data_IF_067166219205
#
_entry.id   IF_067166219205
#
_cell.length_a   1.000
_cell.length_b   1.000
_cell.length_c   1.000
_cell.angle_alpha   90.00
_cell.angle_beta   90.00
_cell.angle_gamma   90.00
#
_symmetry.space_group_name_H-M   'P 1'
#
loop_
_entity.id
_entity.type
_entity.pdbx_description
1 polymer ?
#
# COMPACT_ATOMS: atom_id res chain seq x y z
N UNK A 1 -6.31 -33.88 -20.50
CA UNK A 1 -5.92 -33.14 -19.66
C UNK A 1 -6.33 -31.60 -19.37
N UNK A 2 -6.18 -31.74 -18.24
CA UNK A 2 -6.93 -30.38 -17.89
C UNK A 2 -6.06 -29.66 -16.99
N UNK A 3 -5.75 -28.67 -18.71
CA UNK A 3 -4.67 -27.65 -18.78
C UNK A 3 -5.49 -26.50 -17.94
N UNK A 4 -4.97 -25.72 -16.85
CA UNK A 4 -5.52 -24.59 -15.90
C UNK A 4 -5.12 -23.34 -16.59
N UNK A 5 -5.80 -22.25 -18.02
CA UNK A 5 -5.34 -21.69 -17.78
C UNK A 5 -4.48 -20.71 -17.55
N UNK A 6 -3.55 -19.69 -17.90
CA UNK A 6 -2.33 -18.88 -17.48
C UNK A 6 -2.96 -18.07 -16.74
N UNK A 7 -4.39 -16.89 -17.12
CA UNK A 7 -4.73 -16.22 -17.10
C UNK A 7 -5.56 -16.09 -15.32
N UNK A 8 -5.93 -17.38 -15.06
CA UNK A 8 -6.86 -17.77 -13.38
C UNK A 8 -5.48 -17.96 -12.38
N UNK A 9 -4.56 -17.98 -12.82
CA UNK A 9 -3.36 -18.31 -11.99
C UNK A 9 -2.80 -16.85 -11.89
N UNK A 10 -2.95 -16.06 -13.13
CA UNK A 10 -1.94 -14.56 -12.89
C UNK A 10 -3.19 -13.87 -11.76
N UNK A 11 -4.48 -13.93 -11.95
CA UNK A 11 -5.27 -13.21 -11.22
C UNK A 11 -5.47 -13.40 -9.68
N UNK A 12 -5.32 -15.25 -9.66
CA UNK A 12 -5.12 -15.43 -8.34
C UNK A 12 -4.16 -14.95 -7.43
N UNK A 13 -2.75 -14.73 -8.07
CA UNK A 13 -1.77 -14.47 -7.83
C UNK A 13 -1.29 -12.93 -7.78
N UNK A 14 -2.21 -12.02 -7.91
CA UNK A 14 -2.72 -10.48 -7.82
C UNK A 14 -3.25 -10.65 -7.02
N UNK A 15 -4.54 -11.47 -7.14
CA UNK A 15 -5.61 -10.82 -5.81
C UNK A 15 -5.21 -11.18 -4.44
N UNK A 16 -4.33 -12.37 -4.35
CA UNK A 16 -3.24 -12.87 -3.26
C UNK A 16 -2.25 -11.54 -2.35
N UNK A 17 -1.85 -11.35 -3.60
CA UNK A 17 -0.58 -10.37 -3.27
C UNK A 17 -1.32 -8.92 -2.96
N UNK A 18 -2.59 -8.35 -3.56
CA UNK A 18 -3.20 -7.18 -2.94
C UNK A 18 -3.67 -7.79 -1.72
N UNK A 19 -4.24 -8.46 -1.24
CA UNK A 19 -4.78 -9.07 0.12
C UNK A 19 -4.00 -9.28 0.84
N UNK A 20 -2.89 -9.55 0.91
CA UNK A 20 -1.58 -9.89 1.71
C UNK A 20 -1.06 -8.46 2.12
N UNK A 21 -1.27 -7.87 1.49
CA UNK A 21 -0.05 -6.37 1.32
C UNK A 21 -1.33 -5.35 1.84
N UNK A 22 -2.78 -5.49 1.91
CA UNK A 22 -3.97 -4.45 2.90
C UNK A 22 -4.63 -5.53 3.39
N UNK A 23 -4.56 -6.94 3.79
CA UNK A 23 -4.54 -7.20 5.14
C UNK A 23 -4.66 -6.33 5.90
N UNK A 24 -5.75 -5.77 7.19
CA UNK A 24 -5.73 -5.03 7.97
C UNK A 24 -5.71 -3.32 7.48
N UNK A 25 -5.44 -3.43 6.69
CA UNK A 25 -5.34 -1.28 6.88
C UNK A 25 -7.19 -0.85 6.66
N UNK A 26 -7.66 -0.80 8.24
CA UNK A 26 -8.59 -0.28 8.48
C UNK A 26 -8.97 1.19 8.17
N UNK A 27 -9.27 1.32 6.71
CA UNK A 27 -9.91 2.69 6.70
C UNK A 27 -11.42 2.61 5.93
N UNK A 28 -12.04 3.46 6.84
CA UNK A 28 -13.52 3.80 6.58
C UNK A 28 -13.79 3.77 5.11
N UNK A 29 -14.99 3.34 4.81
CA UNK A 29 -14.95 3.08 3.06
C UNK A 29 -14.15 2.63 2.16
N UNK A 30 -12.61 2.35 2.69
CA UNK A 30 -11.57 1.50 1.23
C UNK A 30 -11.66 -0.02 1.00
N UNK A 31 -12.54 -0.32 2.35
CA UNK A 31 -12.89 -2.30 2.43
C UNK A 31 -13.83 -2.36 1.07
N UNK A 32 -14.88 -1.64 0.58
CA UNK A 32 -15.92 -1.34 -0.10
C UNK A 32 -15.02 -1.96 -1.38
N UNK A 33 -14.62 -0.85 -1.24
CA UNK A 33 -13.59 -0.89 -3.14
C UNK A 33 -13.00 -1.70 -3.08
N UNK A 34 -11.94 -2.21 -2.32
CA UNK A 34 -11.17 -3.06 -2.41
C UNK A 34 -11.32 -4.75 -2.67
N UNK A 35 -12.84 -5.02 -1.60
CA UNK A 35 -13.10 -5.96 -2.23
C UNK A 35 -13.90 -6.24 -3.19
N UNK A 36 -14.53 -4.96 -3.69
CA UNK A 36 -15.25 -5.03 -4.91
C UNK A 36 -14.15 -5.21 -6.02
N UNK A 37 -13.08 -4.62 -6.33
CA UNK A 37 -11.96 -4.28 -6.76
C UNK A 37 -11.06 -6.15 -6.83
N UNK A 38 -10.95 -6.55 -6.01
CA UNK A 38 -10.50 -8.07 -5.90
C UNK A 38 -10.99 -9.18 -6.24
N UNK A 39 -12.62 -8.75 -5.93
CA UNK A 39 -13.82 -10.25 -6.54
C UNK A 39 -13.55 -9.86 -8.16
N UNK A 40 -13.81 -8.73 -8.65
CA UNK A 40 -13.72 -8.36 -10.30
C UNK A 40 -12.46 -8.71 -10.67
N UNK A 41 -11.40 -8.67 -10.05
CA UNK A 41 -9.76 -8.83 -10.50
C UNK A 41 -10.20 -10.42 -10.95
N UNK A 42 -10.61 -11.52 -9.58
CA UNK A 42 -10.65 -12.93 -9.55
C UNK A 42 -12.01 -13.47 -10.76
N UNK A 43 -13.38 -12.70 -10.76
CA UNK A 43 -13.79 -12.94 -11.49
C UNK A 43 -13.33 -12.75 -13.48
N UNK A 44 -12.59 -11.69 -13.47
CA UNK A 44 -12.12 -11.40 -15.11
C UNK A 44 -10.73 -12.13 -15.32
N UNK A 45 -10.49 -13.22 -14.35
CA UNK A 45 -9.28 -13.75 -14.63
C UNK A 45 -10.05 -14.99 -15.06
N UNK A 46 -11.31 -15.91 -14.43
CA UNK A 46 -12.19 -16.64 -14.77
C UNK A 46 -12.55 -16.64 -16.05
N UNK A 47 -13.14 -15.11 -16.24
CA UNK A 47 -13.76 -14.67 -17.55
C UNK A 47 -12.71 -15.00 -19.17
N UNK A 48 -11.83 -14.44 -18.89
CA UNK A 48 -10.68 -14.39 -19.83
C UNK A 48 -10.14 -16.14 -19.82
N UNK A 49 -9.76 -16.66 -18.79
CA UNK A 49 -9.15 -18.29 -18.87
C UNK A 49 -10.46 -19.13 -19.74
N UNK A 50 -11.92 -18.48 -19.40
CA UNK A 50 -12.69 -19.25 -19.83
C UNK A 50 -13.26 -19.21 -21.57
N UNK A 51 -12.90 -17.61 -21.72
CA UNK A 51 -12.90 -17.47 -23.51
C UNK A 51 -12.11 -17.62 -24.08
N UNK A 52 -10.68 -17.36 -23.44
CA UNK A 52 -9.61 -17.92 -24.28
C UNK A 52 -8.81 -19.21 -23.98
N UNK A 53 -8.93 -19.80 -23.00
CA UNK A 53 -8.43 -21.04 -22.64
C UNK A 53 -9.75 -21.87 -23.23
N UNK A 54 -10.51 -21.95 -22.53
CA UNK A 54 -12.01 -22.98 -22.94
C UNK A 54 -13.10 -22.64 -24.06
N UNK A 55 -12.70 -21.47 -24.67
CA UNK A 55 -13.26 -20.97 -26.11
C UNK A 55 -14.92 -20.50 -25.87
N UNK A 56 -15.18 -20.16 -24.89
CA UNK A 56 -16.29 -19.78 -24.14
C UNK A 56 -16.91 -18.51 -25.00
N UNK A 57 -17.38 -18.81 -26.26
CA UNK A 57 -17.62 -17.05 -26.75
C UNK A 57 -18.63 -16.07 -26.60
N UNK A 58 -19.50 -17.02 -25.43
CA UNK A 58 -20.40 -16.02 -25.14
C UNK A 58 -20.17 -14.86 -23.83
N UNK A 59 -18.50 -15.49 -23.13
CA UNK A 59 -18.44 -14.21 -22.44
C UNK A 59 -17.58 -13.15 -23.16
N UNK A 60 -17.51 -13.35 -24.63
CA UNK A 60 -16.54 -12.01 -25.64
C UNK A 60 -17.70 -10.56 -24.48
N UNK A 61 -18.57 -10.85 -24.84
CA UNK A 61 -19.15 -9.17 -24.98
C UNK A 61 -19.25 -8.91 -23.18
N UNK A 62 -19.02 -9.41 -22.26
CA UNK A 62 -18.94 -8.80 -20.93
C UNK A 62 -17.56 -9.23 -20.50
N UNK A 63 -16.75 -9.41 -20.94
CA UNK A 63 -15.04 -9.18 -20.84
C UNK A 63 -14.70 -7.98 -21.00
N UNK A 64 -14.99 -6.79 -22.26
CA UNK A 64 -14.81 -5.45 -21.50
C UNK A 64 -15.40 -4.38 -20.82
N UNK A 65 -16.65 -5.04 -20.42
CA UNK A 65 -17.51 -4.26 -19.42
C UNK A 65 -16.51 -4.47 -18.27
N UNK A 66 -16.55 -5.52 -17.92
CA UNK A 66 -16.01 -6.08 -16.18
C UNK A 66 -14.37 -5.37 -16.46
N UNK A 67 -13.75 -5.60 -17.75
CA UNK A 67 -12.20 -4.95 -17.54
C UNK A 67 -12.61 -3.31 -17.29
N UNK A 68 -13.33 -2.85 -18.15
CA UNK A 68 -13.67 -1.32 -17.57
C UNK A 68 -13.94 -0.82 -16.41
N UNK A 69 -14.61 -1.96 -15.45
CA UNK A 69 -14.94 -1.63 -14.05
C UNK A 69 -13.44 -1.63 -13.13
N UNK A 70 -12.80 -2.30 -13.25
CA UNK A 70 -11.66 -2.44 -12.30
C UNK A 70 -10.66 -1.22 -12.30
N UNK A 71 -10.16 -0.59 -13.58
CA UNK A 71 -9.40 0.87 -13.12
C UNK A 71 -10.12 1.99 -12.24
N UNK A 72 -11.22 1.94 -12.80
CA UNK A 72 -12.20 3.11 -11.15
C UNK A 72 -12.31 2.29 -9.69
N UNK A 73 -12.53 1.48 -9.83
CA UNK A 73 -12.49 0.65 -8.28
C UNK A 73 -11.02 0.80 -7.65
N UNK A 74 -10.13 0.41 -8.64
CA UNK A 74 -8.49 0.69 -8.01
C UNK A 74 -8.21 1.88 -7.72
N UNK A 75 -8.90 2.83 -8.65
CA UNK A 75 -8.40 4.58 -8.57
C UNK A 75 -9.07 4.42 -6.74
N UNK A 76 -10.51 4.20 -6.48
CA UNK A 76 -11.41 4.48 -5.88
C UNK A 76 -10.84 3.97 -4.34
N UNK A 77 -10.21 2.89 -4.33
CA UNK A 77 -9.85 1.86 -3.72
C UNK A 77 -8.40 2.55 -2.39
N UNK A 78 -7.78 2.87 -3.72
CA UNK A 78 -6.60 3.83 -3.15
C UNK A 78 -6.72 5.38 -3.01
N UNK A 79 -7.58 6.07 -3.83
CA UNK A 79 -7.94 6.86 -2.78
C UNK A 79 -9.24 7.12 -1.69
N UNK A 80 -9.45 6.04 -1.87
CA UNK A 80 -10.54 6.10 0.21
C UNK A 80 -9.05 5.58 1.04
N UNK A 81 -8.09 5.45 0.96
CA UNK A 81 -6.67 5.56 1.76
C UNK A 81 -6.05 6.79 1.71
N UNK A 82 -6.26 8.04 0.61
CA UNK A 82 -5.54 9.16 1.01
C UNK A 82 -6.05 9.98 1.94
N UNK A 83 -7.54 9.67 1.78
CA UNK A 83 -8.64 11.00 2.11
C UNK A 83 -10.37 10.25 2.66
N UNK A 84 -10.99 10.87 3.33
CA UNK A 84 -12.13 10.24 4.16
C UNK A 84 -13.26 10.57 3.14
N UNK A 85 -13.11 11.67 2.20
CA UNK A 85 -14.23 11.99 2.02
C UNK A 85 -14.27 11.77 0.04
N UNK A 86 -14.51 10.95 -0.73
CA UNK A 86 -14.39 10.86 -2.37
C UNK A 86 -15.44 11.59 -2.77
N UNK A 87 -14.77 12.63 -3.31
CA UNK A 87 -15.54 13.34 -4.19
C UNK A 87 -16.32 12.96 -5.32
N UNK A 88 -17.49 12.84 -5.11
CA UNK A 88 -18.28 12.43 -6.32
C UNK A 88 -18.06 11.02 -6.90
N UNK A 89 -17.56 10.05 -6.04
CA UNK A 89 -17.49 8.82 -6.31
C UNK A 89 -18.60 7.72 -7.65
N UNK A 90 -19.84 8.38 -7.87
CA UNK A 90 -20.65 8.11 -9.20
C UNK A 90 -20.08 8.12 -10.21
N UNK A 91 -18.75 9.39 -10.02
CA UNK A 91 -18.84 9.27 -12.04
C UNK A 91 -17.55 8.54 -12.44
N UNK A 92 -17.49 7.89 -11.83
CA UNK A 92 -16.48 6.28 -11.73
C UNK A 92 -17.23 5.66 -12.16
N UNK A 93 -18.44 5.73 -12.27
CA UNK A 93 -19.62 4.67 -12.97
C UNK A 93 -19.74 4.65 -14.46
N UNK A 94 -19.61 6.45 -15.22
CA UNK A 94 -19.02 6.59 -16.75
C UNK A 94 -17.86 5.35 -17.58
N UNK A 95 -17.19 5.16 -17.02
CA UNK A 95 -15.95 4.33 -17.94
C UNK A 95 -16.93 3.00 -18.33
N UNK A 96 -17.69 2.28 -17.36
CA UNK A 96 -18.22 1.12 -17.68
C UNK A 96 -19.16 0.82 -18.21
N UNK A 97 -20.32 2.16 -17.79
CA UNK A 97 -21.39 2.08 -18.80
C UNK A 97 -20.96 2.42 -20.08
N UNK A 98 -20.18 3.40 -20.82
CA UNK A 98 -19.47 3.62 -21.89
C UNK A 98 -18.29 2.14 -22.74
N UNK A 99 -18.25 1.73 -22.19
CA UNK A 99 -18.07 0.07 -22.49
C UNK A 99 -19.30 -0.52 -22.43
N UNK A 100 -19.94 -0.56 -21.94
CA UNK A 100 -21.24 -1.48 -22.28
C UNK A 100 -22.19 -0.62 -23.64
N UNK A 101 -22.34 0.57 -23.54
CA UNK A 101 -22.97 0.84 -24.91
C UNK A 101 -22.08 0.59 -26.24
N UNK A 102 -20.32 0.54 -26.13
CA UNK A 102 -19.44 0.29 -27.11
C UNK A 102 -19.57 -0.79 -27.52
N UNK A 103 -19.89 -1.83 -26.34
CA UNK A 103 -20.13 -3.21 -27.12
C UNK A 103 -21.28 -3.29 -27.22
N UNK A 104 -22.51 -2.64 -27.00
CA UNK A 104 -23.90 -2.86 -27.98
C UNK A 104 -24.09 -2.44 -28.98
N UNK A 105 -23.74 -1.57 -29.67
CA UNK A 105 -23.72 -0.20 -30.57
C UNK A 105 -22.25 -0.25 -31.28
N UNK A 106 -21.19 -0.05 -30.89
CA UNK A 106 -19.84 0.40 -31.30
C UNK A 106 -18.43 -0.32 -31.44
N UNK A 107 -18.29 -1.62 -31.86
CA UNK A 107 -17.63 -2.98 -31.14
C UNK A 107 -16.16 -2.31 -31.37
N UNK A 108 -16.07 -1.28 -32.83
CA UNK A 108 -14.25 -0.79 -33.18
C UNK A 108 -14.49 0.33 -31.85
N UNK A 109 -15.11 1.02 -31.06
CA UNK A 109 -14.39 1.67 -30.35
C UNK A 109 -14.46 0.72 -29.03
N UNK A 110 -14.48 -0.20 -28.68
CA UNK A 110 -13.54 -0.86 -27.48
C UNK A 110 -12.63 -0.96 -26.83
N UNK A 111 -11.76 -1.11 -27.67
CA UNK A 111 -10.33 -1.22 -27.61
C UNK A 111 -9.77 0.05 -27.39
N UNK A 112 -10.24 1.04 -27.97
CA UNK A 112 -9.55 2.11 -27.82
C UNK A 112 -10.06 2.94 -26.71
N UNK A 113 -11.04 3.04 -26.58
CA UNK A 113 -12.15 3.20 -25.03
C UNK A 113 -11.05 2.31 -23.71
N UNK A 114 -11.06 0.81 -24.06
CA UNK A 114 -10.06 0.39 -23.03
C UNK A 114 -8.92 1.05 -23.02
N UNK A 115 -8.58 1.12 -23.84
CA UNK A 115 -6.87 1.97 -23.62
C UNK A 115 -6.99 3.10 -22.78
N UNK A 116 -7.35 4.15 -23.23
CA UNK A 116 -7.98 5.66 -22.71
C UNK A 116 -8.29 5.54 -20.50
N UNK A 117 -9.47 4.22 -20.61
CA UNK A 117 -9.67 4.10 -19.26
C UNK A 117 -8.61 3.36 -18.99
N UNK A 118 -7.81 2.27 -19.16
CA UNK A 118 -6.28 2.44 -18.06
C UNK A 118 -5.47 3.08 -18.25
N UNK A 119 -5.22 3.79 -19.48
CA UNK A 119 -3.87 5.12 -19.58
C UNK A 119 -4.52 5.88 -18.58
N UNK A 120 -5.47 6.20 -18.60
CA UNK A 120 -6.05 7.35 -17.82
C UNK A 120 -6.10 7.47 -16.35
N UNK A 121 -6.61 6.16 -15.63
CA UNK A 121 -6.36 5.76 -14.34
C UNK A 121 -5.42 5.34 -14.33
N UNK A 122 -4.25 4.79 -15.01
CA UNK A 122 -2.84 4.19 -14.04
C UNK A 122 -2.15 5.32 -14.41
N UNK A 123 -2.48 6.32 -15.10
CA UNK A 123 -1.70 7.90 -14.85
C UNK A 123 -1.77 8.38 -13.58
N UNK A 124 -3.58 8.54 -13.38
CA UNK A 124 -3.99 9.35 -12.69
C UNK A 124 -3.66 8.19 -11.02
N UNK A 125 -3.80 7.11 -10.95
CA UNK A 125 -3.00 6.61 -9.72
C UNK A 125 -1.35 6.70 -9.45
N UNK A 126 -0.78 6.74 -10.70
CA UNK A 126 0.83 6.80 -10.41
C UNK A 126 1.15 8.71 -10.09
N UNK A 127 0.53 9.41 -10.48
CA UNK A 127 0.57 10.37 -9.75
C UNK A 127 -0.08 11.17 -8.53
N UNK A 128 -1.09 10.13 -7.93
CA UNK A 128 -1.56 10.12 -6.66
C UNK A 128 -0.59 9.62 -5.89
N UNK A 129 0.18 8.56 -6.33
CA UNK A 129 1.63 7.94 -5.39
C UNK A 129 2.80 9.03 -5.80
N UNK A 130 3.44 10.07 -7.10
CA UNK A 130 3.99 11.24 -7.01
C UNK A 130 3.90 12.16 -5.68
N UNK A 131 2.38 12.73 -5.66
CA UNK A 131 2.09 14.19 -5.07
C UNK A 131 2.47 14.23 -3.84
N UNK A 132 2.30 13.32 -2.78
CA UNK A 132 2.25 13.72 -1.42
C UNK A 132 3.31 12.72 -0.62
N UNK A 133 4.59 12.12 -0.99
CA UNK A 133 5.61 11.05 0.22
C UNK A 133 4.57 10.44 0.85
N UNK A 134 5.17 10.03 1.94
CA UNK A 134 4.13 9.33 2.88
C UNK A 134 2.99 9.63 3.30
N UNK A 135 2.74 11.23 3.20
CA UNK A 135 1.42 11.60 3.87
C UNK A 135 -0.04 11.30 2.91
N UNK A 136 0.90 10.66 1.40
CA UNK A 136 -0.43 10.08 0.78
C UNK A 136 -1.26 9.09 1.46
N UNK A 137 -0.96 8.08 1.90
CA UNK A 137 -1.79 6.94 2.62
C UNK A 137 -2.29 7.55 3.88
N UNK A 138 -2.73 8.66 4.80
CA UNK A 138 -2.36 9.15 6.07
C UNK A 138 -4.06 8.53 6.33
N UNK A 139 -4.75 8.20 5.85
CA UNK A 139 -5.85 6.88 6.41
C UNK A 139 -5.52 5.40 6.64
N UNK A 140 -4.04 4.96 6.30
CA UNK A 140 -3.82 3.70 6.25
C UNK A 140 -2.70 3.73 7.78
N UNK A 141 -2.94 2.69 8.65
CA UNK A 141 -2.07 2.11 9.20
C UNK A 141 -0.65 2.79 9.31
N UNK A 142 -0.02 3.52 10.37
CA UNK A 142 1.48 3.77 9.80
C UNK A 142 2.43 2.91 9.62
N UNK A 143 2.35 1.10 10.04
CA UNK A 143 3.15 0.51 9.77
C UNK A 143 2.74 0.05 8.00
N UNK A 144 1.57 0.23 7.56
CA UNK A 144 1.19 -0.17 6.23
C UNK A 144 0.94 1.09 4.99
N UNK A 145 1.58 2.04 5.64
CA UNK A 145 1.70 3.14 4.63
C UNK A 145 2.32 2.67 3.41
N UNK A 146 4.03 1.90 3.49
CA UNK A 146 4.53 1.79 2.88
C UNK A 146 4.39 1.00 1.48
N UNK A 147 3.90 -0.60 2.41
CA UNK A 147 2.72 -1.55 1.37
C UNK A 147 1.75 -1.23 0.78
N UNK A 148 1.20 -0.21 1.42
CA UNK A 148 0.11 0.39 0.55
C UNK A 148 0.34 1.15 -0.71
N UNK A 149 1.57 1.95 -0.55
CA UNK A 149 1.80 2.83 -1.37
C UNK A 149 2.67 1.85 -2.65
N UNK A 150 3.20 0.91 -2.05
CA UNK A 150 3.62 -0.04 -3.28
C UNK A 150 2.93 -0.63 -4.10
N UNK A 151 1.79 -1.18 -3.41
CA UNK A 151 0.64 -1.69 -3.89
C UNK A 151 -0.23 -0.72 -5.06
N UNK A 152 -0.49 0.20 -4.38
CA UNK A 152 -0.60 1.38 -5.55
C UNK A 152 0.07 1.97 -6.47
N UNK A 153 1.54 1.84 -6.63
CA UNK A 153 2.09 1.71 -7.68
C UNK A 153 2.68 1.10 -8.56
N UNK A 154 2.01 -0.28 -7.98
CA UNK A 154 2.46 -1.53 -8.83
C UNK A 154 1.25 -2.13 -9.71
N UNK A 155 0.39 -1.49 -9.17
CA UNK A 155 -0.91 -1.48 -9.84
C UNK A 155 -1.22 -0.28 -11.18
N UNK A 156 -1.20 0.52 -10.30
CA UNK A 156 -0.79 1.68 -11.29
C UNK A 156 0.19 1.30 -12.57
N UNK A 157 0.84 1.05 -12.24
CA UNK A 157 2.46 0.29 -12.93
C UNK A 157 1.67 -1.37 -14.48
N UNK A 158 1.21 -1.94 -13.54
CA UNK A 158 0.12 -2.77 -14.28
C UNK A 158 -0.84 -2.08 -15.18
N UNK A 159 -1.53 -0.98 -14.86
CA UNK A 159 -2.23 -0.84 -15.54
C UNK A 159 -2.22 -0.01 -16.92
N UNK A 160 -0.81 0.27 -17.07
CA UNK A 160 -0.13 1.37 -18.03
C UNK A 160 0.23 0.02 -18.82
N UNK A 161 1.22 -0.92 -18.15
CA UNK A 161 1.36 -2.01 -19.17
C UNK A 161 0.60 -2.63 -19.87
N UNK A 162 -1.00 -3.41 -19.20
CA UNK A 162 -2.23 -3.92 -19.95
C UNK A 162 -2.21 -2.98 -20.97
N UNK A 163 -2.94 -1.72 -20.68
CA UNK A 163 -3.00 -0.22 -21.86
C UNK A 163 -2.28 -0.67 -23.31
N UNK A 164 -0.64 -0.46 -22.85
CA UNK A 164 0.06 -0.37 -23.95
C UNK A 164 0.43 -1.90 -24.57
N UNK A 165 -0.07 -2.66 -23.96
CA UNK A 165 0.28 -4.42 -24.55
C UNK A 165 -0.86 -4.45 -25.23
N UNK A 166 -2.13 -4.01 -25.11
CA UNK A 166 -3.08 -4.49 -25.43
C UNK A 166 -3.70 -3.64 -26.56
N UNK A 167 -2.40 -2.71 -26.65
CA UNK A 167 -2.76 -1.80 -27.98
C UNK A 167 -1.72 -1.75 -29.05
N UNK A 168 -0.67 -2.36 -28.42
CA UNK A 168 0.45 -3.24 -29.07
C UNK A 168 -0.25 -4.13 -30.04
N UNK A 169 -1.01 -5.01 -29.24
CA UNK A 169 -1.43 -6.42 -29.97
C UNK A 169 -2.42 -5.94 -30.64
N UNK A 170 -3.55 -5.33 -30.59
CA UNK A 170 -4.42 -4.69 -31.35
C UNK A 170 -3.85 -4.38 -32.89
N UNK A 171 -2.93 -3.05 -32.99
CA UNK A 171 -1.94 -3.12 -33.82
C UNK A 171 -1.45 -4.34 -34.32
N UNK A 172 -1.09 -5.49 -33.65
CA UNK A 172 -0.26 -6.41 -34.74
C UNK A 172 -0.64 -7.59 -35.03
N UNK A 173 -2.21 -7.47 -34.39
CA UNK A 173 -3.71 -7.99 -34.89
C UNK A 173 -3.96 -7.86 -36.29
N UNK A 174 -4.22 -6.20 -36.66
CA UNK A 174 -4.34 -6.03 -37.47
C UNK A 174 -3.35 -6.22 -38.70
N UNK A 175 -2.09 -6.11 -38.48
CA UNK A 175 -1.03 -6.24 -39.55
C UNK A 175 -1.08 -7.62 -40.07
N UNK A 176 -0.92 -8.79 -39.10
CA UNK A 176 -0.11 -9.78 -38.89
C UNK A 176 -1.74 -10.91 -38.50
N UNK A 177 -2.53 -10.63 -38.94
CA UNK A 177 -3.73 -11.54 -38.08
C UNK A 177 -3.79 -11.85 -36.90
N UNK A 178 -5.00 -12.68 -36.52
CA UNK A 178 -5.08 -12.95 -35.01
C UNK A 178 -4.39 -14.55 -34.43
N UNK A 179 -3.58 -14.97 -35.36
CA UNK A 179 -2.83 -16.89 -35.38
C UNK A 179 -2.24 -16.83 -34.10
N UNK A 180 -1.97 -15.64 -33.58
CA UNK A 180 -1.08 -15.60 -32.45
C UNK A 180 -1.47 -14.67 -31.34
N UNK A 181 -2.57 -14.62 -31.30
CA UNK A 181 -3.30 -13.69 -30.11
C UNK A 181 -3.13 -14.34 -28.75
N UNK A 182 -3.56 -16.04 -28.84
CA UNK A 182 -3.39 -16.41 -27.77
C UNK A 182 -1.76 -16.64 -26.97
N UNK A 183 -1.20 -16.87 -27.96
CA UNK A 183 0.78 -16.16 -27.15
C UNK A 183 1.06 -15.62 -27.02
N UNK A 184 0.78 -14.27 -27.41
CA UNK A 184 1.17 -13.42 -26.89
C UNK A 184 0.29 -12.96 -25.70
N UNK A 185 -1.04 -12.99 -25.27
CA UNK A 185 -1.82 -13.11 -24.00
C UNK A 185 -1.15 -13.95 -23.25
N UNK A 186 -0.71 -14.99 -23.79
CA UNK A 186 -0.20 -15.86 -22.55
C UNK A 186 1.05 -14.99 -22.21
N UNK A 187 2.63 -14.35 -22.74
CA UNK A 187 3.75 -14.19 -22.48
C UNK A 187 3.15 -12.71 -21.81
N UNK A 188 2.37 -11.91 -22.15
CA UNK A 188 1.51 -10.67 -21.15
C UNK A 188 1.53 -11.21 -19.95
N UNK A 189 0.36 -12.25 -19.75
CA UNK A 189 0.66 -13.14 -18.85
C UNK A 189 1.36 -13.14 -17.72
N UNK A 190 2.91 -14.23 -18.31
CA UNK A 190 3.65 -14.08 -17.78
C UNK A 190 4.55 -12.79 -17.53
N UNK A 191 4.68 -12.54 -18.20
CA UNK A 191 5.59 -10.79 -18.34
C UNK A 191 4.71 -9.78 -16.49
N UNK A 192 3.57 -10.19 -16.73
CA UNK A 192 3.42 -9.53 -15.32
C UNK A 192 3.03 -10.21 -14.48
N UNK A 193 3.08 -11.71 -13.97
CA UNK A 193 3.13 -12.59 -12.82
C UNK A 193 4.65 -12.12 -12.51
N UNK A 194 5.86 -12.43 -13.31
CA UNK A 194 6.98 -11.94 -13.30
C UNK A 194 7.26 -10.52 -13.26
N UNK A 195 6.73 -9.35 -13.14
CA UNK A 195 6.75 -8.09 -12.82
C UNK A 195 5.94 -8.14 -11.08
N UNK A 196 5.04 -8.65 -10.93
CA UNK A 196 4.66 -8.94 -9.55
C UNK A 196 5.54 -9.65 -8.46
N UNK A 197 6.34 -10.82 -8.85
CA UNK A 197 7.39 -11.93 -8.25
C UNK A 197 8.43 -10.83 -8.06
N UNK A 198 8.61 -9.83 -8.59
CA UNK A 198 10.26 -9.37 -9.13
C UNK A 198 9.92 -8.27 -7.74
N UNK A 199 9.00 -7.37 -8.04
CA UNK A 199 8.30 -6.08 -7.38
C UNK A 199 8.19 -6.90 -5.75
N UNK A 200 7.43 -8.06 -5.34
CA UNK A 200 7.36 -8.53 -4.16
C UNK A 200 8.66 -8.66 -3.23
N UNK A 201 9.81 -9.84 -4.33
CA UNK A 201 10.91 -9.86 -3.64
C UNK A 201 12.13 -8.99 -3.75
N UNK A 202 12.19 -7.69 -4.43
CA UNK A 202 12.64 -6.61 -4.33
C UNK A 202 12.85 -6.31 -3.15
N UNK A 203 14.14 -6.43 -2.38
CA UNK A 203 14.05 -5.54 -0.69
C UNK A 203 13.56 -4.49 -0.84
N UNK A 204 13.05 -3.97 0.13
CA UNK A 204 12.52 -1.93 -0.11
C UNK A 204 13.97 -1.50 -0.10
N UNK A 205 13.93 -1.02 -1.42
CA UNK A 205 14.96 0.09 -1.74
C UNK A 205 13.82 1.26 -1.78
N UNK A 206 12.93 1.22 -0.51
CA UNK A 206 12.83 2.44 0.30
C UNK A 206 13.85 3.32 -0.02
N UNK A 207 14.39 4.34 -0.24
CA UNK A 207 15.36 5.04 -0.06
C UNK A 207 14.65 5.58 1.22
N UNK A 208 15.67 5.21 2.63
CA UNK A 208 15.67 5.69 3.55
C UNK A 208 15.67 7.14 3.33
N UNK A 209 16.17 7.76 2.42
CA UNK A 209 16.35 9.14 2.07
C UNK A 209 14.87 9.64 1.60
N UNK A 210 14.76 10.38 3.07
CA UNK A 210 13.67 11.86 3.00
C UNK A 210 14.03 12.25 1.05
N UNK A 211 13.29 12.62 0.53
CA UNK A 211 12.53 13.03 -0.14
C UNK A 211 12.15 14.41 0.69
N UNK A 212 12.59 14.65 1.05
CA UNK A 212 12.85 16.09 1.75
C UNK A 212 14.10 16.58 2.08
N UNK A 213 14.74 16.30 0.66
CA UNK A 213 15.83 17.80 1.10
C UNK A 213 15.13 18.84 0.03
N UNK A 214 13.88 19.08 0.19
CA UNK A 214 13.76 20.54 0.46
C UNK A 214 14.79 21.15 2.16
N UNK A 215 15.75 22.12 1.38
CA UNK A 215 16.32 22.66 2.01
C UNK A 215 16.11 22.64 4.00
N UNK A 216 17.01 22.57 4.74
CA UNK A 216 16.66 22.34 5.59
C UNK A 216 16.33 23.57 6.28
N UNK A 217 14.79 23.97 6.52
CA UNK A 217 13.97 25.32 6.66
C UNK A 217 14.06 24.71 8.59
N UNK A 218 14.47 26.04 8.91
CA UNK A 218 14.87 25.77 10.29
C UNK A 218 13.34 25.89 11.23
N UNK A 219 13.50 24.73 12.08
CA UNK A 219 12.32 25.16 12.92
C UNK A 219 11.66 26.08 13.34
N UNK A 220 10.69 26.72 12.88
CA UNK A 220 10.09 28.16 13.48
C UNK A 220 9.78 27.61 14.78
N UNK A 221 9.50 28.83 15.59
CA UNK A 221 8.94 28.34 17.31
C UNK A 221 7.07 28.11 17.24
N UNK A 222 6.48 28.85 15.49
CA UNK A 222 5.30 27.91 15.53
C UNK A 222 5.74 26.15 15.55
N UNK A 223 6.65 25.97 15.14
CA UNK A 223 6.94 24.34 14.80
C UNK A 223 6.97 23.72 16.06
N UNK A 224 7.60 24.51 17.21
CA UNK A 224 7.89 23.70 18.59
C UNK A 224 6.57 23.88 19.17
N UNK A 225 5.61 24.61 19.29
CA UNK A 225 4.12 24.70 19.73
C UNK A 225 3.65 23.41 18.89
N UNK A 226 3.72 23.05 17.59
CA UNK A 226 2.81 22.13 17.28
C UNK A 226 3.82 21.03 17.36
N UNK A 227 4.93 20.37 17.19
CA UNK A 227 5.50 19.53 17.71
C UNK A 227 4.83 18.87 19.38
N UNK A 228 5.36 19.85 20.30
CA UNK A 228 4.61 19.41 21.45
C UNK A 228 2.89 19.71 21.56
N UNK A 229 2.15 20.11 20.36
CA UNK A 229 0.91 18.87 20.55
C UNK A 229 0.62 17.70 20.01
N UNK A 230 1.65 17.30 18.68
CA UNK A 230 1.45 16.39 19.03
C UNK A 230 2.18 15.15 19.84
N UNK A 231 3.27 15.22 20.35
CA UNK A 231 3.97 14.38 21.43
C UNK A 231 3.07 14.37 22.09
N UNK A 232 2.02 15.38 23.14
CA UNK A 232 1.18 15.44 24.19
C UNK A 232 -0.16 13.95 23.38
N UNK A 233 -0.83 14.69 22.17
CA UNK A 233 -1.16 13.64 21.25
C UNK A 233 -1.01 12.31 21.35
N UNK A 234 0.27 11.95 21.16
CA UNK A 234 0.29 10.23 21.27
C UNK A 234 0.94 9.94 22.90
N UNK A 235 1.07 10.38 23.57
CA UNK A 235 1.34 10.58 25.16
C UNK A 235 -0.43 10.57 25.52
N UNK A 236 -1.41 10.60 25.58
CA UNK A 236 -2.81 10.93 25.70
C UNK A 236 -3.79 9.63 25.35
N UNK A 237 -3.81 9.10 26.61
CA UNK A 237 -4.46 7.46 26.68
C UNK A 237 -3.66 6.49 25.55
N UNK A 238 -2.16 6.77 25.72
CA UNK A 238 -1.27 5.91 25.34
C UNK A 238 -1.37 5.31 23.98
N UNK A 239 -1.50 7.05 23.36
CA UNK A 239 -1.88 6.67 21.46
C UNK A 239 -1.21 5.76 20.46
N UNK A 240 0.19 6.04 21.24
CA UNK A 240 1.11 5.25 20.40
C UNK A 240 1.37 3.72 20.75
N UNK A 241 0.20 2.82 21.55
CA UNK A 241 0.57 1.68 21.76
C UNK A 241 -0.87 1.41 20.93
N UNK A 242 -1.32 1.94 20.43
CA UNK A 242 -2.73 1.41 19.08
C UNK A 242 -1.85 0.93 18.07
N UNK A 243 -2.16 -0.17 17.49
CA UNK A 243 -1.15 -0.89 16.27
C UNK A 243 -2.03 -0.29 15.28
N UNK A 244 -3.40 -0.14 15.06
CA UNK A 244 -3.56 0.42 14.05
C UNK A 244 -3.59 1.99 14.05
N UNK A 245 -3.07 2.59 15.09
CA UNK A 245 -2.80 4.44 14.78
C UNK A 245 -2.35 4.81 12.76
N UNK A 246 -2.93 5.71 12.55
CA UNK A 246 -2.61 6.34 11.05
C UNK A 246 -2.64 7.71 11.85
N UNK A 247 -1.90 8.47 10.56
CA UNK A 247 -1.32 9.71 10.70
C UNK A 247 -2.62 10.65 10.72
N UNK A 248 -3.88 10.11 9.57
CA UNK A 248 -5.11 11.04 10.08
C UNK A 248 -5.43 10.78 11.80
N UNK A 249 -5.66 9.79 12.17
CA UNK A 249 -5.85 9.80 13.75
C UNK A 249 -5.47 10.30 14.78
N UNK A 250 -3.34 10.35 14.39
CA UNK A 250 -2.79 11.35 14.89
C UNK A 250 -2.92 12.84 14.73
N UNK A 251 -3.43 13.19 14.04
CA UNK A 251 -3.39 14.48 12.91
C UNK A 251 -5.04 15.26 14.32
N UNK A 252 -6.00 14.06 13.99
CA UNK A 252 -7.60 14.62 14.41
C UNK A 252 -7.22 14.69 16.22
N UNK A 253 -6.50 13.97 16.70
CA UNK A 253 -6.05 14.28 18.13
C UNK A 253 -5.02 15.36 18.60
N UNK A 254 -3.94 15.87 17.61
CA UNK A 254 -3.61 16.92 17.95
C UNK A 254 -4.00 18.19 17.58
N UNK A 255 -5.37 18.01 17.00
CA UNK A 255 -6.08 19.44 16.35
C UNK A 255 -4.85 19.90 15.35
N UNK A 256 -4.41 19.12 14.33
CA UNK A 256 -3.55 19.21 13.15
C UNK A 256 -4.55 19.19 12.16
N UNK A 257 -3.66 19.48 10.35
CA UNK A 257 -4.33 18.80 9.50
C UNK A 257 -3.11 17.87 9.12
N UNK A 258 -3.41 16.87 8.72
CA UNK A 258 -2.30 15.45 8.19
C UNK A 258 -1.15 15.86 8.02
N UNK A 259 -1.18 16.81 6.80
CA UNK A 259 -0.35 16.92 6.38
C UNK A 259 0.95 18.35 7.22
N UNK A 260 0.32 18.60 7.84
CA UNK A 260 1.24 19.58 8.86
C UNK A 260 1.98 18.86 9.74
N UNK A 261 0.82 17.96 10.08
CA UNK A 261 1.41 17.03 11.45
C UNK A 261 3.11 16.76 11.34
N UNK A 262 2.91 15.86 9.47
CA UNK A 262 3.93 14.76 8.89
C UNK A 262 4.84 16.19 8.54
N UNK A 263 4.97 17.19 7.86
CA UNK A 263 5.45 18.28 8.04
C UNK A 263 6.82 19.19 9.18
N UNK A 264 5.88 19.14 10.37
CA UNK A 264 6.40 19.38 11.46
C UNK A 264 7.28 18.68 11.68
N UNK A 265 7.00 17.03 12.02
CA UNK A 265 7.39 15.95 12.56
C UNK A 265 9.10 15.98 11.73
N UNK A 266 8.72 16.16 10.14
CA UNK A 266 9.79 16.19 9.73
C UNK A 266 10.99 17.06 9.89
N UNK A 267 10.39 18.45 10.00
CA UNK A 267 11.69 19.34 9.78
C UNK A 267 11.80 19.49 11.06
N UNK A 268 10.77 19.35 12.70
CA UNK A 268 11.84 19.43 14.35
C UNK A 268 12.97 18.57 14.10
N UNK A 269 13.02 17.03 13.38
CA UNK A 269 13.33 15.81 14.12
C UNK A 269 13.87 14.97 12.91
N UNK A 270 13.84 15.58 11.43
CA UNK A 270 14.02 14.36 10.72
C UNK A 270 13.60 13.42 10.53
N UNK A 271 12.63 12.57 11.23
CA UNK A 271 11.86 11.63 10.57
C UNK A 271 10.58 11.68 9.61
N UNK A 272 10.38 10.74 9.65
CA UNK A 272 9.23 10.27 8.83
C UNK A 272 7.97 9.70 10.39
N UNK A 273 6.97 10.10 10.09
CA UNK A 273 5.67 10.19 11.19
C UNK A 273 5.76 8.18 11.84
N UNK A 274 5.89 7.36 10.93
CA UNK A 274 5.98 6.34 11.30
C UNK A 274 7.27 5.77 12.31
N UNK A 275 8.43 6.33 11.94
CA UNK A 275 9.69 6.55 12.64
C UNK A 275 9.54 7.52 13.80
N UNK A 276 8.97 8.32 13.93
CA UNK A 276 8.62 9.26 15.21
C UNK A 276 7.66 9.00 16.27
N UNK A 277 6.99 7.50 15.64
CA UNK A 277 6.44 6.92 16.50
C UNK A 277 6.90 5.90 17.21
N UNK A 278 7.71 5.05 16.39
CA UNK A 278 7.88 4.00 16.76
C UNK A 278 9.65 4.04 17.54
N UNK A 279 10.30 5.64 17.50
CA UNK A 279 11.00 5.60 18.53
C UNK A 279 10.10 6.01 19.74
N UNK A 280 9.18 6.24 20.05
CA UNK A 280 8.67 6.49 21.22
C UNK A 280 7.88 4.88 21.78
N UNK A 281 7.39 4.27 20.73
CA UNK A 281 7.45 2.79 21.48
C UNK A 281 8.36 2.26 22.03
N UNK A 282 9.64 2.38 21.29
CA UNK A 282 11.12 1.87 21.27
C UNK A 282 11.65 2.59 22.41
N UNK A 283 11.21 3.24 23.14
CA UNK A 283 11.47 4.27 24.77
C UNK A 283 11.05 3.29 25.22
N UNK A 284 9.59 3.00 25.51
CA UNK A 284 9.18 2.39 26.09
C UNK A 284 9.20 0.94 26.12
N UNK A 285 9.34 0.07 25.20
CA UNK A 285 9.99 -1.09 25.07
C UNK A 285 10.99 -1.44 25.87
N UNK A 286 12.50 -0.66 25.81
CA UNK A 286 13.51 -0.07 26.58
C UNK A 286 13.31 -0.33 27.95
N UNK A 287 12.42 0.72 28.30
CA UNK A 287 11.94 0.86 30.18
C UNK A 287 11.25 -0.87 29.91
N UNK A 288 10.35 -1.38 29.27
CA UNK A 288 9.62 -2.61 30.05
C UNK A 288 10.84 -3.60 30.02
N UNK A 289 11.82 -3.88 29.29
CA UNK A 289 12.71 -4.78 29.08
C UNK A 289 13.46 -4.55 30.12
N UNK A 290 13.95 -3.46 30.72
CA UNK A 290 14.67 -3.11 31.77
C UNK A 290 13.87 -3.60 33.02
N UNK A 291 12.87 -3.21 33.65
CA UNK A 291 11.96 -2.96 34.62
C UNK A 291 11.10 -4.58 34.97
N UNK A 292 10.99 -5.32 33.51
CA UNK A 292 9.82 -6.71 33.97
C UNK A 292 10.83 -7.87 33.62
N UNK A 293 9.78 -8.60 33.92
CA UNK A 293 10.32 -10.55 33.29
C UNK A 293 9.32 -10.53 31.88
N UNK A 294 8.39 -9.92 31.60
CA UNK A 294 7.88 -9.81 30.42
C UNK A 294 8.77 -10.50 28.96
N UNK A 295 8.08 -11.50 28.55
CA UNK A 295 9.23 -11.78 27.19
C UNK A 295 8.90 -11.09 26.24
N UNK A 296 9.90 -10.65 25.28
CA UNK A 296 10.33 -9.81 23.98
C UNK A 296 9.01 -9.47 23.39
N UNK A 297 8.55 -10.99 23.45
CA UNK A 297 7.37 -10.97 22.01
C UNK A 297 5.53 -10.01 22.89
N UNK A 298 5.81 -9.83 24.13
CA UNK A 298 4.79 -9.56 24.76
C UNK A 298 4.94 -8.43 24.94
N UNK A 299 6.01 -7.71 24.89
CA UNK A 299 6.34 -6.08 25.02
C UNK A 299 6.16 -5.50 23.82
N UNK A 300 7.18 -6.56 23.05
CA UNK A 300 6.64 -6.18 21.59
C UNK A 300 5.24 -5.54 20.80
N UNK A 301 4.14 -6.41 21.82
CA UNK A 301 3.18 -6.15 21.18
C UNK A 301 2.50 -5.43 22.08
N UNK A 302 2.45 -4.87 22.95
CA UNK A 302 2.27 -4.01 24.93
C UNK A 302 2.90 -2.98 23.77
N UNK A 303 3.39 -2.62 23.24
CA UNK A 303 4.10 -1.12 22.76
C UNK A 303 3.29 -0.79 21.29
N UNK A 304 2.51 -1.77 20.84
CA UNK A 304 1.93 -1.55 19.64
C UNK A 304 2.43 -2.23 18.33
N UNK A 305 3.82 -2.84 18.54
CA UNK A 305 4.31 -3.62 17.06
C UNK A 305 3.47 -4.87 17.14
N UNK A 306 2.87 -4.81 15.72
CA UNK A 306 2.32 -5.72 15.65
C UNK A 306 3.15 -7.16 14.55
N UNK A 307 4.41 -7.01 14.11
CA UNK A 307 5.43 -8.01 13.87
C UNK A 307 6.84 -8.03 14.24
N UNK A 308 7.69 -8.97 14.81
CA UNK A 308 8.36 -9.19 15.39
C UNK A 308 9.80 -8.25 14.55
N UNK A 309 9.58 -8.68 13.19
CA UNK A 309 10.85 -8.26 11.94
C UNK A 309 10.45 -6.46 11.71
N UNK A 310 9.06 -6.21 12.10
CA UNK A 310 9.20 -4.66 12.56
C UNK A 310 9.87 -4.03 13.26
N UNK A 311 9.54 -4.77 15.06
CA UNK A 311 10.45 -4.72 16.10
C UNK A 311 11.40 -4.74 16.16
N UNK A 312 12.14 -5.60 15.67
CA UNK A 312 13.68 -5.73 15.75
C UNK A 312 14.15 -5.04 14.88
N UNK A 313 13.88 -4.27 13.93
CA UNK A 313 14.55 -3.35 12.65
C UNK A 313 14.91 -2.42 13.79
N UNK A 314 12.91 -1.68 13.74
CA UNK A 314 12.62 -0.62 14.71
C UNK A 314 14.26 -0.22 15.37
N UNK A 315 13.88 -1.19 16.20
CA UNK A 315 14.43 -1.13 18.05
C UNK A 315 15.97 -1.04 17.58
N UNK A 316 16.44 -2.16 16.67
CA UNK A 316 17.93 -1.55 16.38
C UNK A 316 18.25 -0.53 15.90
N UNK A 317 17.28 0.14 14.68
CA UNK A 317 17.36 1.64 14.33
C UNK A 317 17.45 2.35 15.40
N UNK A 318 16.96 2.34 16.23
CA UNK A 318 16.67 3.38 17.68
C UNK A 318 18.03 3.14 18.28
N UNK A 319 18.26 2.13 18.84
CA UNK A 319 19.22 1.62 20.10
C UNK A 319 20.66 1.03 19.89
N UNK A 320 20.55 0.59 18.24
CA UNK A 320 21.76 -0.22 17.59
C UNK A 320 22.17 -1.23 18.26
N UNK A 321 21.17 -2.33 19.25
CA UNK A 321 21.26 -2.96 19.34
C UNK A 321 19.62 -3.94 19.39
N UNK A 322 19.60 -5.40 19.81
CA UNK A 322 18.43 -6.19 19.21
C UNK A 322 17.65 -6.21 20.55
N UNK A 323 16.50 -6.29 20.95
CA UNK A 323 16.05 -6.10 22.09
C UNK A 323 16.11 -7.14 23.24
N UNK A 324 17.03 -8.12 22.36
CA UNK A 324 17.36 -9.22 23.51
C UNK A 324 18.99 -8.83 24.45
N UNK A 325 20.00 -8.19 23.37
CA UNK A 325 21.26 -7.75 24.02
C UNK A 325 20.52 -6.25 24.84
N UNK A 326 19.97 -5.73 24.32
CA UNK A 326 19.21 -4.43 25.30
C UNK A 326 19.13 -5.19 27.13
N UNK A 327 18.03 -6.25 27.10
CA UNK A 327 18.04 -6.83 28.32
C UNK A 327 18.76 -7.33 28.91
N UNK A 328 19.97 -8.13 28.32
CA UNK A 328 20.62 -8.62 28.92
C UNK A 328 22.10 -7.48 30.04
N UNK A 329 22.27 -5.91 28.95
CA UNK A 329 23.14 -4.93 29.32
C UNK A 329 21.99 -4.10 30.67
N UNK A 330 21.24 -4.36 30.45
CA UNK A 330 19.97 -3.62 31.54
C UNK A 330 20.29 -4.17 33.13
N UNK A 331 20.05 -5.96 33.19
CA UNK A 331 20.32 -6.55 33.63
C UNK A 331 21.33 -6.65 34.59
N UNK A 332 22.68 -6.92 33.69
CA UNK A 332 24.02 -6.76 34.32
C UNK A 332 24.45 -5.24 34.71
N UNK A 333 23.99 -3.95 34.13
CA UNK A 333 23.66 -2.76 35.25
C UNK A 333 22.76 -2.79 36.45
N UNK A 334 21.71 -3.52 36.49
CA UNK A 334 21.49 -3.77 38.06
C UNK A 334 21.69 -4.25 38.77
N UNK A 335 22.12 -5.75 38.90
CA UNK A 335 22.63 -6.84 39.49
C UNK A 335 24.49 -5.92 39.72
N UNK A 336 25.21 -5.16 38.79
CA UNK A 336 26.61 -4.42 39.26
C UNK A 336 26.45 -3.22 40.09
N UNK A 337 25.18 -2.66 40.20
CA UNK A 337 25.04 -1.70 41.09
C UNK A 337 24.65 -2.34 42.13
N UNK A 338 24.39 -3.40 42.56
CA UNK A 338 23.95 -4.07 44.16
C UNK A 338 25.41 -4.34 44.83
N UNK A 339 26.35 -4.49 44.13
CA UNK A 339 27.34 -5.24 45.01
C UNK A 339 28.48 -3.82 45.46
N UNK A 340 28.10 -2.28 44.98
CA UNK A 340 28.95 -1.60 45.15
C UNK A 340 28.08 -1.17 47.02
N UNK A 341 27.04 -1.27 47.43
CA UNK A 341 26.20 -1.18 48.91
C UNK A 341 26.67 -2.32 49.82
N UNK A 342 27.73 -3.01 49.68
CA UNK A 342 27.86 -4.11 50.84
C UNK A 342 28.95 -3.99 50.95
N UNK A 343 30.09 -3.05 51.34
CA UNK A 343 31.14 -3.19 51.98
C UNK A 343 31.67 -2.39 53.20
#
# INVERSE_FOLDING_TARGET
>A
MLSVPLPFLAGLVFALTLYRNLKGVEAPGSHRYFFAFLILYALQGVIVGLHFGYGVKALAPVQPVTAAMMPPLAFLAFRALMDERLERPWLHILPPLAAAVAVGFFRDLVDPLLLVIFFGYGIALWRLTLSGGADVMAQASLPRMGPALRAARLTAGLMLFFAVSDAALAVYTDIHGSGHVPLAVTIMNLAAIAAVIVYYFLPDFSPAKSLSASSPVEPTEEDGGALSRIKAALEDGELYRSEDLSLAKLARKAKLPAREVSAVINRATGLNVSQFVNDRRVAEACRLLGETERTVIQIMLDVGFSTKSNFNREFRRATGMSPKQWRGEARAAQDGGGKKTRA
#
